data_IF_239940561969
#
_entry.id   IF_239940561969
#
_cell.length_a   1.000
_cell.length_b   1.000
_cell.length_c   1.000
_cell.angle_alpha   90.00
_cell.angle_beta   90.00
_cell.angle_gamma   90.00
#
_symmetry.space_group_name_H-M   'P 1'
#
loop_
_entity.id
_entity.type
_entity.pdbx_description
1 polymer ?
#
# COMPACT_ATOMS: atom_id res chain seq x y z
N UNK A 1 -10.83 15.25 19.09
CA UNK A 1 -10.74 16.08 17.63
C UNK A 1 -10.45 15.17 16.77
N UNK A 2 -11.44 14.87 15.69
CA UNK A 2 -11.30 13.47 14.71
C UNK A 2 -9.77 13.89 13.99
N UNK A 3 -9.51 12.48 13.96
CA UNK A 3 -8.20 12.87 13.64
C UNK A 3 -8.39 12.48 11.79
N UNK A 4 -8.05 13.26 10.60
CA UNK A 4 -8.11 13.11 9.45
C UNK A 4 -7.30 12.62 8.14
N UNK A 5 -7.49 11.47 7.65
CA UNK A 5 -6.44 11.08 6.76
C UNK A 5 -6.85 11.36 5.65
N UNK A 6 -5.74 11.88 4.45
CA UNK A 6 -6.47 12.53 3.68
C UNK A 6 -5.73 11.85 2.51
N UNK A 7 -6.44 11.78 0.64
CA UNK A 7 -5.51 11.45 0.14
C UNK A 7 -5.57 12.35 -0.95
N UNK A 8 -4.59 12.31 -2.03
CA UNK A 8 -4.84 13.57 -3.27
C UNK A 8 -4.36 12.70 -4.34
N UNK A 9 -4.66 12.84 -5.49
CA UNK A 9 -4.83 12.08 -6.59
C UNK A 9 -4.02 13.14 -7.85
N UNK A 10 -3.14 13.07 -8.14
CA UNK A 10 -2.54 13.93 -9.85
C UNK A 10 -2.40 12.88 -10.65
N UNK A 11 -3.38 13.36 -11.62
CA UNK A 11 -2.91 12.42 -12.90
C UNK A 11 -2.42 13.00 -14.04
N UNK A 12 -1.55 12.96 -14.59
CA UNK A 12 -0.78 13.39 -16.08
C UNK A 12 -0.15 12.55 -16.51
N UNK A 13 -0.40 13.03 -18.45
CA UNK A 13 0.10 12.09 -19.17
C UNK A 13 0.84 12.99 -20.27
N UNK A 14 2.00 12.51 -20.63
CA UNK A 14 2.64 12.62 -21.26
C UNK A 14 2.61 12.17 -23.06
N UNK A 15 1.85 12.74 -24.36
CA UNK A 15 1.64 12.04 -25.29
C UNK A 15 3.00 11.63 -26.19
N UNK A 16 2.56 11.06 -26.78
CA UNK A 16 3.71 10.89 -28.46
C UNK A 16 4.46 12.31 -28.82
N UNK A 17 3.70 12.94 -29.01
CA UNK A 17 4.10 14.65 -29.49
C UNK A 17 4.32 15.25 -28.25
N UNK A 18 4.78 14.93 -27.40
CA UNK A 18 4.92 15.81 -25.73
C UNK A 18 3.75 17.00 -25.42
N UNK A 19 2.75 16.54 -25.66
CA UNK A 19 1.74 17.27 -24.81
C UNK A 19 1.72 16.71 -23.36
N UNK A 20 1.27 17.47 -22.56
CA UNK A 20 0.85 17.56 -21.26
C UNK A 20 -0.10 18.01 -20.83
N UNK A 21 -1.02 16.66 -20.69
CA UNK A 21 -2.18 16.68 -20.43
C UNK A 21 -2.71 16.40 -18.62
N UNK A 22 -2.42 17.30 -17.95
CA UNK A 22 -3.05 17.20 -16.37
C UNK A 22 -4.41 16.73 -16.13
N UNK A 23 -4.74 15.89 -15.49
CA UNK A 23 -6.14 16.06 -14.70
C UNK A 23 -6.45 16.72 -13.12
N UNK A 24 -7.55 17.60 -13.19
CA UNK A 24 -7.49 18.27 -12.04
C UNK A 24 -7.24 17.30 -10.71
N UNK A 25 -6.68 18.09 -9.70
CA UNK A 25 -6.11 17.28 -8.50
C UNK A 25 -7.06 17.17 -7.72
N UNK A 26 -7.23 15.84 -7.14
CA UNK A 26 -8.71 15.12 -6.63
C UNK A 26 -8.16 14.98 -5.10
N UNK A 27 -8.95 15.12 -4.26
CA UNK A 27 -8.57 15.11 -2.96
C UNK A 27 -9.65 14.71 -1.92
N UNK A 28 -9.44 13.76 -1.44
CA UNK A 28 -10.54 13.41 -0.64
C UNK A 28 -10.40 12.62 1.14
N UNK A 29 -10.98 13.05 2.09
CA UNK A 29 -10.40 12.98 3.24
C UNK A 29 -11.63 12.16 4.01
N UNK A 30 -11.19 11.13 5.35
CA UNK A 30 -11.88 10.60 5.98
C UNK A 30 -11.51 11.19 7.08
N UNK A 31 -12.08 10.49 8.36
CA UNK A 31 -12.01 10.39 9.71
C UNK A 31 -11.54 9.14 10.46
N UNK A 32 -10.49 9.17 10.63
CA UNK A 32 -10.12 7.77 11.70
C UNK A 32 -9.54 8.08 13.08
N UNK A 33 -9.64 6.79 13.79
CA UNK A 33 -8.88 6.62 15.37
C UNK A 33 -8.06 6.21 15.17
N UNK A 34 -7.48 5.02 14.25
CA UNK A 34 -6.07 4.75 13.92
C UNK A 34 -5.46 4.60 13.31
N UNK A 35 -4.29 4.42 13.40
CA UNK A 35 -3.07 4.58 11.81
C UNK A 35 -1.73 3.38 12.61
N UNK A 36 -1.23 2.77 11.39
CA UNK A 36 0.10 2.95 11.11
C UNK A 36 0.35 3.00 10.54
N UNK A 37 2.27 3.14 10.41
CA UNK A 37 2.75 3.84 9.21
C UNK A 37 4.48 3.20 9.48
N UNK A 38 4.85 3.21 8.13
CA UNK A 38 6.56 2.74 8.88
C UNK A 38 6.84 1.59 7.21
N UNK A 39 8.02 1.19 7.51
CA UNK A 39 9.02 0.13 6.46
C UNK A 39 9.06 -0.52 6.75
N UNK A 40 8.65 -1.90 5.84
CA UNK A 40 9.55 -3.10 6.28
C UNK A 40 11.11 -3.17 5.02
N UNK A 41 12.01 -3.34 5.65
CA UNK A 41 13.00 -3.39 5.10
C UNK A 41 13.31 -4.76 4.09
N UNK A 42 13.82 -4.81 3.08
CA UNK A 42 14.10 -6.51 2.66
C UNK A 42 15.19 -6.31 2.31
N UNK A 43 15.77 -7.21 3.02
CA UNK A 43 17.80 -7.22 2.69
C UNK A 43 18.31 -7.55 1.10
N UNK A 44 19.50 -7.13 0.63
CA UNK A 44 19.88 -7.74 -0.79
C UNK A 44 20.12 -9.48 -0.20
N UNK A 45 20.12 -10.08 -0.87
CA UNK A 45 20.05 -11.66 -1.54
C UNK A 45 18.91 -12.01 -0.58
N UNK A 46 18.16 -11.56 -0.42
CA UNK A 46 16.65 -12.35 0.25
C UNK A 46 16.41 -12.96 -0.53
N UNK A 47 16.01 -14.60 -0.37
CA UNK A 47 15.67 -15.37 -1.09
C UNK A 47 14.02 -15.24 -1.70
N UNK A 48 14.03 -15.85 -2.99
CA UNK A 48 12.31 -16.06 -3.29
C UNK A 48 11.97 -16.91 -2.66
N UNK A 49 10.51 -16.71 -2.52
CA UNK A 49 9.16 -17.57 -1.14
C UNK A 49 9.34 -16.98 -0.09
N UNK A 50 10.23 -15.82 0.12
CA UNK A 50 10.28 -15.19 1.49
C UNK A 50 9.02 -14.13 1.62
N UNK A 51 8.16 -14.21 2.76
CA UNK A 51 6.87 -13.40 2.98
C UNK A 51 7.30 -12.24 4.70
N UNK A 52 6.71 -10.81 4.10
CA UNK A 52 6.72 -10.53 5.29
C UNK A 52 5.56 -9.78 5.29
N UNK A 53 4.79 -9.72 7.00
CA UNK A 53 3.60 -9.39 7.51
C UNK A 53 3.68 -8.13 7.28
N UNK A 54 3.14 -7.01 6.72
CA UNK A 54 2.53 -5.42 7.09
C UNK A 54 2.28 -5.41 8.48
N UNK A 55 2.85 -4.85 9.33
CA UNK A 55 2.44 -4.52 10.79
C UNK A 55 1.11 -3.74 10.90
N UNK A 56 -0.17 -3.75 11.76
CA UNK A 56 -1.29 -3.01 11.78
C UNK A 56 -0.91 -1.83 13.13
N UNK A 57 -0.35 -2.36 14.10
CA UNK A 57 0.10 -1.99 14.87
C UNK A 57 -1.20 -1.58 16.03
N UNK A 58 -1.43 0.05 16.53
CA UNK A 58 -2.48 0.21 17.24
C UNK A 58 -3.93 -0.35 16.57
N UNK A 59 -4.38 -0.35 14.96
CA UNK A 59 -5.33 -0.99 14.35
C UNK A 59 -5.65 -2.25 15.02
N UNK A 60 -6.70 -2.09 15.43
CA UNK A 60 -7.29 -3.10 16.78
C UNK A 60 -8.12 -4.24 16.65
N UNK A 61 -9.03 -3.53 15.23
CA UNK A 61 -9.82 -4.68 14.55
C UNK A 61 -9.60 -4.97 13.28
N UNK A 62 -9.75 -3.81 12.42
CA UNK A 62 -10.00 -3.79 10.76
C UNK A 62 -8.99 -2.46 9.75
N UNK A 63 -8.07 -2.61 9.06
CA UNK A 63 -7.77 -1.63 8.32
C UNK A 63 -8.72 -1.77 7.36
N UNK A 64 -9.09 -0.44 7.16
CA UNK A 64 -10.86 -0.03 6.38
C UNK A 64 -9.75 0.83 5.54
N UNK A 65 -8.87 1.43 5.63
CA UNK A 65 -8.41 2.49 4.16
C UNK A 65 -6.50 2.14 4.48
N UNK A 66 -5.57 2.51 3.63
CA UNK A 66 -4.47 2.13 3.45
C UNK A 66 -3.59 2.00 1.98
N UNK A 67 -2.50 2.17 2.18
CA UNK A 67 -1.46 2.27 1.15
C UNK A 67 -0.40 1.18 1.01
N UNK A 68 0.04 0.77 0.93
CA UNK A 68 1.65 -0.20 0.31
C UNK A 68 2.22 0.31 -1.14
N UNK A 69 3.58 0.54 -0.69
CA UNK A 69 4.07 0.95 -1.91
C UNK A 69 5.22 -0.08 -2.04
N UNK A 70 5.73 -0.20 -3.17
CA UNK A 70 6.53 -1.35 -3.20
C UNK A 70 7.83 -0.80 -4.11
N UNK A 71 8.96 -0.24 -3.41
CA UNK A 71 10.35 0.39 -3.67
C UNK A 71 11.25 -0.51 -3.91
N UNK A 72 10.85 -2.26 -3.49
CA UNK A 72 11.79 -3.59 -3.69
C UNK A 72 12.78 -3.64 -5.41
N UNK A 73 13.40 -4.41 -5.53
CA UNK A 73 14.23 -4.49 -7.31
C UNK A 73 12.81 -5.42 -8.14
N UNK A 74 12.18 -5.81 -7.25
CA UNK A 74 10.97 -7.11 -7.94
C UNK A 74 10.14 -6.90 -7.47
N UNK A 75 8.83 -7.97 -8.09
CA UNK A 75 7.58 -7.80 -8.03
C UNK A 75 7.28 -8.39 -6.60
N UNK A 76 6.28 -7.90 -5.70
CA UNK A 76 5.80 -8.70 -4.68
C UNK A 76 4.36 -9.53 -4.54
N UNK A 77 4.18 -10.63 -4.63
CA UNK A 77 2.67 -11.43 -4.22
C UNK A 77 2.50 -10.76 -3.12
N UNK A 78 1.05 -10.04 -3.05
CA UNK A 78 0.29 -9.73 -1.84
C UNK A 78 -0.79 -10.81 -1.92
N UNK A 79 -0.69 -11.44 -0.60
CA UNK A 79 -1.74 -11.87 -0.09
C UNK A 79 -2.42 -11.34 1.04
N UNK A 80 -4.65 -11.06 0.69
CA UNK A 80 -4.81 -10.33 1.74
C UNK A 80 -5.69 -11.13 2.36
N UNK A 81 -5.66 -11.18 3.70
CA UNK A 81 -6.45 -12.19 4.56
C UNK A 81 -6.49 -13.47 4.57
N UNK A 82 -5.40 -13.44 4.25
CA UNK A 82 -4.77 -15.29 3.92
C UNK A 82 -5.85 -15.99 2.55
N UNK A 83 -6.33 -15.15 1.80
CA UNK A 83 -7.06 -15.73 0.26
C UNK A 83 -5.53 -16.18 -0.16
N UNK A 84 -4.08 -16.00 -0.45
CA UNK A 84 -3.34 -16.70 -1.07
C UNK A 84 -2.89 -15.77 -2.24
N UNK A 85 -1.82 -15.33 -2.40
CA UNK A 85 -1.21 -14.45 -3.07
C UNK A 85 -1.90 -13.71 -4.43
N UNK A 86 -2.98 -13.09 -4.03
CA UNK A 86 -4.19 -12.70 -4.65
C UNK A 86 -4.08 -11.78 -5.76
N UNK A 87 -2.27 -10.99 -5.66
CA UNK A 87 -2.25 -10.52 -7.41
C UNK A 87 -0.81 -10.09 -7.17
N UNK A 88 -0.22 -9.69 -8.13
CA UNK A 88 1.54 -9.27 -7.91
C UNK A 88 1.10 -7.43 -7.59
N UNK A 89 2.43 -7.12 -7.07
CA UNK A 89 2.87 -5.76 -6.99
C UNK A 89 3.64 -5.34 -7.15
N UNK A 90 4.07 -4.84 -8.88
CA UNK A 90 5.25 -4.17 -9.15
C UNK A 90 6.15 -3.50 -8.86
N UNK A 91 7.37 -3.38 -9.01
CA UNK A 91 8.62 -2.46 -8.42
C UNK A 91 7.73 -1.15 -8.67
N UNK A 92 8.38 -0.08 -7.88
CA UNK A 92 7.83 1.42 -7.83
C UNK A 92 5.87 1.28 -7.78
N UNK A 93 5.59 0.33 -7.88
CA UNK A 93 3.90 0.47 -7.85
C UNK A 93 3.22 0.59 -6.27
N UNK A 94 1.68 0.99 -6.36
CA UNK A 94 1.59 1.49 -4.77
C UNK A 94 0.27 0.49 -4.97
N UNK A 95 -0.34 -0.10 -3.84
CA UNK A 95 -1.67 -0.63 -3.43
C UNK A 95 -2.31 0.51 -2.66
N UNK A 96 -3.61 1.09 -3.40
CA UNK A 96 -4.25 1.65 -2.62
C UNK A 96 -5.55 1.20 -2.09
N UNK A 97 -6.41 1.04 -1.17
CA UNK A 97 -7.97 0.78 -0.73
C UNK A 97 -8.33 2.07 0.12
N UNK A 98 -9.56 1.95 0.07
CA UNK A 98 -10.52 3.25 1.41
C UNK A 98 -10.31 4.09 1.05
N UNK A 99 -9.69 4.67 0.06
CA UNK A 99 -9.65 6.44 -0.10
C UNK A 99 -10.94 6.57 -0.87
N UNK A 100 -11.95 7.65 -0.34
CA UNK A 100 -13.46 7.68 -0.45
C UNK A 100 -14.14 7.97 0.35
N UNK A 101 -14.23 6.49 0.85
CA UNK A 101 -15.05 5.97 2.08
C UNK A 101 -14.08 4.81 3.03
N UNK A 102 -14.29 4.98 4.31
CA UNK A 102 -13.68 3.73 4.42
C UNK A 102 -14.42 2.62 4.29
N UNK A 103 -13.70 1.08 3.67
CA UNK A 103 -13.92 -0.11 2.53
C UNK A 103 -14.96 -0.78 3.75
N UNK A 104 -15.79 -1.54 3.10
CA UNK A 104 -17.10 -2.06 3.96
C UNK A 104 -16.37 -3.26 3.89
N UNK A 105 -15.34 -4.07 3.45
CA UNK A 105 -14.38 -4.84 3.53
C UNK A 105 -13.11 -4.55 3.83
N UNK A 106 -13.13 -4.72 5.49
CA UNK A 106 -11.34 -4.76 5.81
C UNK A 106 -10.69 -5.53 5.60
N UNK A 107 -9.24 -4.95 5.50
CA UNK A 107 -8.14 -5.87 5.46
C UNK A 107 -8.10 -5.99 6.44
N UNK A 108 -7.44 -7.47 7.21
CA UNK A 108 -7.18 -7.74 8.43
C UNK A 108 -5.67 -8.14 8.64
N UNK A 109 -5.26 -8.99 6.87
CA UNK A 109 -3.49 -8.73 7.30
C UNK A 109 -3.15 -8.84 5.78
N UNK A 110 -1.94 -8.07 5.47
CA UNK A 110 -1.22 -8.13 4.46
C UNK A 110 0.02 -8.94 4.49
N UNK A 111 0.16 -9.91 3.93
CA UNK A 111 1.69 -10.92 3.36
C UNK A 111 1.90 -10.32 1.89
N UNK A 112 2.90 -9.91 2.08
CA UNK A 112 3.93 -9.67 0.83
C UNK A 112 5.34 -10.40 0.54
N UNK A 113 5.21 -11.10 -0.49
CA UNK A 113 5.74 -12.93 -0.54
C UNK A 113 6.66 -12.16 -1.75
N UNK A 114 7.93 -12.32 -1.85
CA UNK A 114 8.95 -11.73 -2.91
C UNK A 114 8.90 -12.90 -3.54
N UNK A 115 9.65 -13.04 -5.04
CA UNK A 115 8.92 -13.61 -6.30
C UNK A 115 10.45 -14.04 -6.98
N UNK A 116 11.12 -13.30 -6.36
CA UNK A 116 12.88 -13.71 -7.14
C UNK A 116 13.74 -13.22 -6.16
N UNK A 117 14.98 -13.48 -5.97
CA UNK A 117 16.13 -13.13 -4.91
C UNK A 117 16.39 -11.45 -5.38
N UNK A 118 16.21 -10.52 -4.21
CA UNK A 118 16.19 -9.66 -3.73
C UNK A 118 17.39 -9.44 -4.24
N UNK A 119 17.74 -7.65 -5.52
CA UNK A 119 19.40 -7.37 -5.49
C UNK A 119 18.92 -6.49 -4.84
N UNK A 120 19.69 -5.73 -4.09
CA UNK A 120 20.19 -4.54 -3.48
C UNK A 120 19.62 -4.18 -2.20
N UNK A 121 19.50 -3.54 -1.59
CA UNK A 121 18.34 -3.02 -0.61
C UNK A 121 17.17 -2.72 -1.37
N UNK A 122 16.22 -3.30 -0.39
CA UNK A 122 14.74 -3.20 -0.73
C UNK A 122 13.76 -2.65 0.39
N UNK A 123 12.90 -1.90 0.01
CA UNK A 123 11.90 -0.72 1.07
C UNK A 123 10.68 -2.00 0.46
N UNK A 124 9.45 -2.19 1.30
CA UNK A 124 8.30 -1.61 1.23
C UNK A 124 7.72 -0.49 2.80
N UNK A 125 6.98 0.10 1.92
CA UNK A 125 6.59 1.57 2.68
C UNK A 125 5.09 1.38 3.05
N UNK A 126 4.27 1.28 4.26
CA UNK A 126 2.84 1.49 4.47
C UNK A 126 2.40 2.47 5.04
N UNK A 127 0.89 2.84 5.24
CA UNK A 127 0.24 3.75 5.87
C UNK A 127 -1.45 3.01 5.75
N UNK A 128 -1.37 2.88 7.06
CA UNK A 128 -2.91 1.74 7.24
C UNK A 128 -4.13 2.78 8.14
N UNK A 129 -4.41 2.86 7.98
CA UNK A 129 -5.86 3.26 8.92
C UNK A 129 -7.17 2.73 9.08
N UNK A 130 -7.65 2.45 10.84
CA UNK A 130 -8.38 1.60 10.62
C UNK A 130 -9.37 2.29 11.85
N UNK A 131 -10.45 1.64 12.27
CA UNK A 131 -11.68 1.81 12.93
C UNK A 131 -11.75 3.73 12.76
N UNK A 132 -12.86 3.63 11.64
CA UNK A 132 -13.38 4.50 11.26
C UNK A 132 -13.82 5.41 12.68
N UNK A 133 -14.27 6.54 12.44
CA UNK A 133 -14.56 7.47 13.76
C UNK A 133 -16.12 8.29 13.33
#
# INVERSE_FOLDING_TARGET
>A
MANTATLTTNLSYVGPDNNLVEMPTDSVSAAYDAQNHGNIDVPDATAAATTYSVPFGAITADATCGYVKNTTGQALLVDLNGAGNAFALPSGSTFTWGFGSPSSTPILSIGLTTTAIQSGLGKVAYHLFGDPA
#
